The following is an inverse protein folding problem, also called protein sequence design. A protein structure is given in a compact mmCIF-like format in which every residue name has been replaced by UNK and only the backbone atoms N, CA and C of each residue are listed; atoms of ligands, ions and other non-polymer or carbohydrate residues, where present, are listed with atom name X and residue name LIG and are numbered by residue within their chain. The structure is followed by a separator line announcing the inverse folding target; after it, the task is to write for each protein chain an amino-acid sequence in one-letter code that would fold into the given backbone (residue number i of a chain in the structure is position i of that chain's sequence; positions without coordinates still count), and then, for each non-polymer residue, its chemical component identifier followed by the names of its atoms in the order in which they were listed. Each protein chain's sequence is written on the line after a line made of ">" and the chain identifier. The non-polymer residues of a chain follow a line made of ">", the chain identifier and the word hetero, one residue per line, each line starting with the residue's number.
data_IF_295960057181
#
_entry.id   IF_295960057181
#
_cell.length_a   1.000
_cell.length_b   1.000
_cell.length_c   1.000
_cell.angle_alpha   90.00
_cell.angle_beta   90.00
_cell.angle_gamma   90.00
#
_symmetry.space_group_name_H-M   'P 1'
#
loop_
_entity.id
_entity.type
_entity.pdbx_description
1 polymer ?
#
# COMPACT_ATOMS: atom_id res chain seq x y z
N UNK A 1 -15.54 4.04 -11.06
CA UNK A 1 -15.37 2.94 -9.88
C UNK A 1 -14.17 2.03 -9.10
N UNK A 2 -14.07 2.14 -8.04
CA UNK A 2 -12.66 1.44 -7.83
C UNK A 2 -12.66 -0.18 -7.29
N UNK A 3 -11.57 -0.35 -7.20
CA UNK A 3 -11.44 -1.94 -6.72
C UNK A 3 -10.23 -2.21 -5.94
N UNK A 4 -11.03 -3.34 -4.53
CA UNK A 4 -10.07 -4.13 -4.17
C UNK A 4 -10.08 -5.64 -3.34
N UNK A 5 -10.50 -5.93 -5.20
CA UNK A 5 -10.81 -7.62 -4.95
C UNK A 5 -9.33 -8.21 -5.65
N UNK A 6 -8.38 -8.48 -5.47
CA UNK A 6 -7.69 -9.48 -6.31
C UNK A 6 -6.93 -10.59 -6.08
N UNK A 7 -5.50 -11.33 -6.31
CA UNK A 7 -4.67 -12.06 -5.75
C UNK A 7 -3.73 -11.31 -5.31
N UNK A 8 -3.01 -11.64 -4.20
CA UNK A 8 -1.78 -11.14 -4.32
C UNK A 8 -0.99 -10.03 -5.35
N UNK A 9 -0.45 -8.62 -5.41
CA UNK A 9 0.01 -8.08 -6.20
C UNK A 9 1.59 -8.75 -5.42
N UNK A 10 2.32 -9.18 -6.33
CA UNK A 10 3.59 -9.47 -6.02
C UNK A 10 4.43 -8.31 -6.41
N UNK A 11 5.23 -7.61 -5.96
CA UNK A 11 6.03 -6.58 -6.28
C UNK A 11 7.58 -6.61 -6.17
N UNK A 12 8.66 -6.29 -7.33
CA UNK A 12 10.30 -6.21 -6.85
C UNK A 12 10.34 -4.44 -6.82
N UNK A 13 10.93 -4.11 -6.08
CA UNK A 13 11.54 -3.25 -5.93
C UNK A 13 12.94 -3.03 -6.44
N UNK A 14 13.79 -1.74 -7.41
CA UNK A 14 14.93 -1.92 -7.83
C UNK A 14 15.29 -0.61 -7.69
N UNK A 15 16.57 -0.42 -7.28
CA UNK A 15 17.27 1.02 -6.97
C UNK A 15 18.81 0.96 -7.31
N UNK A 16 19.56 2.43 -7.33
CA UNK A 16 20.78 2.41 -7.54
C UNK A 16 21.40 2.23 -5.98
N UNK A 17 20.78 3.23 -4.73
CA UNK A 17 20.89 3.50 -3.20
C UNK A 17 20.16 2.71 -2.46
N UNK A 18 20.83 1.67 -1.41
CA UNK A 18 19.28 1.00 -0.72
C UNK A 18 18.81 2.20 -0.21
N UNK A 19 19.22 2.60 0.70
CA UNK A 19 18.81 3.85 1.87
C UNK A 19 18.42 5.13 1.16
N UNK A 20 18.05 5.39 -0.37
CA UNK A 20 17.73 6.56 -1.33
C UNK A 20 16.75 5.93 -2.62
N UNK A 21 17.26 5.35 -2.86
CA UNK A 21 16.21 4.86 -4.41
C UNK A 21 15.51 3.59 -4.17
N UNK A 22 16.28 2.56 -3.56
CA UNK A 22 15.20 1.57 -3.14
C UNK A 22 14.67 1.50 -2.18
N UNK A 23 14.66 2.48 -1.19
CA UNK A 23 13.48 3.03 -0.23
C UNK A 23 12.92 3.79 -0.68
N UNK A 24 12.66 4.71 -1.71
CA UNK A 24 11.89 4.98 -2.32
C UNK A 24 10.74 4.72 -3.21
N UNK A 25 11.37 3.36 -3.87
CA UNK A 25 10.70 2.43 -4.60
C UNK A 25 9.66 1.63 -3.76
N UNK A 26 10.44 1.39 -2.46
CA UNK A 26 9.70 0.65 -1.27
C UNK A 26 8.38 1.30 -0.57
N UNK A 27 8.27 2.87 -0.50
CA UNK A 27 7.25 3.72 -0.28
C UNK A 27 6.50 3.82 -1.67
N UNK A 28 6.69 3.96 -2.44
CA UNK A 28 6.04 4.25 -3.72
C UNK A 28 5.09 2.52 -4.19
N UNK A 29 5.86 1.60 -3.85
CA UNK A 29 4.98 0.16 -3.54
C UNK A 29 3.85 0.35 -2.77
N UNK A 30 4.52 0.75 -1.34
CA UNK A 30 3.65 0.70 0.03
C UNK A 30 2.20 1.81 -0.45
N UNK A 31 2.10 2.42 -1.18
CA UNK A 31 1.03 3.16 -1.73
C UNK A 31 -0.24 2.21 -2.77
N UNK A 32 0.14 1.15 -2.83
CA UNK A 32 -0.81 0.01 -3.39
C UNK A 32 -1.22 -1.15 -2.37
N UNK A 33 -2.38 -1.86 -2.78
CA UNK A 33 -2.51 -3.01 -1.81
C UNK A 33 -1.37 -3.77 -3.20
N UNK A 34 -0.22 -4.35 -2.32
CA UNK A 34 0.67 -5.13 -2.71
C UNK A 34 1.93 -5.79 -1.89
N UNK A 35 2.02 -6.63 -1.82
CA UNK A 35 3.18 -7.44 -1.19
C UNK A 35 4.58 -7.26 -1.99
N UNK A 36 5.63 -6.45 -1.73
CA UNK A 36 7.32 -6.19 -2.06
C UNK A 36 7.62 -7.61 -1.43
N UNK A 37 8.22 -8.52 -2.58
CA UNK A 37 8.78 -10.08 -2.54
C UNK A 37 10.19 -10.14 -2.56
N UNK A 38 10.67 -8.87 -3.29
CA UNK A 38 12.50 -8.75 -3.52
C UNK A 38 12.71 -7.16 -3.96
N UNK A 39 13.75 -7.43 -3.02
CA UNK A 39 14.47 -5.73 -3.63
C UNK A 39 15.99 -5.70 -3.69
N UNK A 40 16.33 -4.86 -4.70
CA UNK A 40 17.50 -5.23 -5.21
C UNK A 40 18.36 -3.65 -5.27
N UNK A 41 19.09 -3.28 -4.85
CA UNK A 41 20.26 -1.84 -4.98
C UNK A 41 21.52 -2.31 -5.68
N UNK A 42 22.12 -1.74 -5.98
CA UNK A 42 23.27 -1.78 -6.65
C UNK A 42 24.11 -2.47 -6.03
N UNK A 43 24.20 -1.85 -4.85
CA UNK A 43 25.15 -2.50 -3.39
C UNK A 43 24.52 -3.91 -3.12
N UNK A 44 23.63 -4.32 -3.92
CA UNK A 44 23.58 -5.86 -3.51
C UNK A 44 24.87 -6.49 -3.50
N UNK A 45 25.07 -7.25 -2.36
CA UNK A 45 26.36 -8.31 -2.02
C UNK A 45 25.71 -9.63 -2.76
N UNK A 46 24.73 -10.16 -3.04
CA UNK A 46 24.56 -11.02 -3.45
C UNK A 46 25.12 -11.53 -4.85
N UNK A 47 25.77 -12.55 -5.62
CA UNK A 47 25.75 -12.46 -6.94
C UNK A 47 24.95 -12.76 -7.91
N UNK A 48 25.20 -11.92 -9.46
CA UNK A 48 23.88 -11.82 -10.16
C UNK A 48 23.03 -12.77 -10.33
N UNK A 49 23.72 -14.37 -10.27
CA UNK A 49 22.78 -15.33 -10.39
C UNK A 49 21.99 -15.62 -9.29
N UNK A 50 22.34 -14.81 -8.33
CA UNK A 50 21.33 -15.51 -6.97
C UNK A 50 20.39 -14.24 -6.83
N UNK A 51 20.69 -13.16 -7.31
CA UNK A 51 19.68 -12.15 -8.10
C UNK A 51 18.96 -12.27 -8.48
N UNK A 52 19.03 -12.79 -9.52
CA UNK A 52 18.28 -13.17 -10.79
C UNK A 52 17.11 -14.39 -10.23
N UNK A 53 17.77 -15.61 -9.63
CA UNK A 53 16.88 -16.74 -9.17
C UNK A 53 16.34 -15.89 -7.82
N UNK A 54 16.46 -14.82 -7.13
CA UNK A 54 15.82 -14.79 -5.94
C UNK A 54 14.71 -14.13 -7.04
N UNK A 55 14.68 -13.07 -8.07
CA UNK A 55 13.23 -12.56 -8.99
C UNK A 55 12.56 -13.69 -9.60
N UNK A 56 13.27 -14.53 -10.05
CA UNK A 56 12.32 -15.52 -10.61
C UNK A 56 11.80 -16.76 -9.75
N UNK A 57 12.27 -16.94 -8.76
CA UNK A 57 11.49 -17.64 -7.62
C UNK A 57 10.47 -16.56 -7.00
N UNK A 58 10.45 -15.24 -6.72
CA UNK A 58 9.69 -14.53 -6.28
C UNK A 58 8.47 -13.94 -6.88
N UNK A 59 8.47 -14.67 -8.84
CA UNK A 59 7.60 -14.84 -9.44
C UNK A 59 6.59 -12.96 -9.62
N UNK A 60 7.44 -12.26 -9.66
CA UNK A 60 6.37 -10.67 -10.00
C UNK A 60 5.34 -10.21 -11.34
N UNK A 61 4.33 -9.68 -10.56
CA UNK A 61 3.58 -8.95 -11.71
C UNK A 61 4.23 -7.58 -12.01
N UNK A 62 5.15 -7.04 -11.01
CA UNK A 62 5.08 -5.67 -11.38
C UNK A 62 6.71 -5.70 -10.57
N UNK A 63 7.69 -4.67 -11.78
CA UNK A 63 8.69 -4.25 -10.98
C UNK A 63 9.25 -3.31 -11.28
N UNK A 64 9.18 -2.13 -9.85
CA UNK A 64 9.66 -0.60 -9.88
C UNK A 64 10.98 -0.33 -9.90
N UNK A 65 11.52 0.06 -11.23
CA UNK A 65 12.93 0.30 -10.78
C UNK A 65 13.08 2.23 -10.92
N UNK A 66 13.24 2.39 -9.60
CA UNK A 66 13.48 4.00 -9.17
C UNK A 66 15.29 4.22 -9.84
N UNK A 67 15.50 5.14 -10.60
CA UNK A 67 16.23 6.16 -10.91
C UNK A 67 17.19 6.61 -9.32
N UNK A 68 18.57 6.98 -10.41
CA UNK A 68 19.26 8.01 -9.47
C UNK A 68 18.25 9.47 -9.13
N UNK A 69 19.22 10.26 -9.00
CA UNK A 69 18.82 11.71 -9.43
C UNK A 69 18.47 12.36 -10.51
N UNK A 70 18.18 13.48 -11.19
CA UNK A 70 18.45 13.94 -12.31
C UNK A 70 19.43 14.52 -13.34
N UNK A 71 20.41 14.66 -12.12
CA UNK A 71 21.66 15.11 -12.04
C UNK A 71 22.74 14.26 -11.82
N UNK A 72 22.19 12.73 -11.66
CA UNK A 72 23.15 11.29 -11.22
C UNK A 72 23.55 10.74 -12.08
N UNK A 73 24.20 9.37 -11.70
CA UNK A 73 25.39 9.52 -12.49
C UNK A 73 24.38 7.89 -13.55
N UNK A 74 24.59 8.02 -14.98
CA UNK A 74 23.94 7.47 -15.77
C UNK A 74 23.91 6.08 -16.29
N UNK A 75 25.54 5.75 -15.78
CA UNK A 75 26.19 4.34 -16.11
C UNK A 75 25.42 3.68 -15.14
N UNK A 76 24.79 3.65 -14.06
CA UNK A 76 24.79 2.48 -13.11
C UNK A 76 23.21 1.72 -13.12
N UNK A 77 22.49 2.87 -13.75
CA UNK A 77 20.85 2.00 -14.57
C UNK A 77 21.41 0.49 -15.37
N UNK A 78 22.20 0.66 -15.89
CA UNK A 78 22.46 -0.61 -17.12
C UNK A 78 22.44 -1.60 -16.90
N UNK A 79 23.29 -2.16 -15.22
CA UNK A 79 23.10 -2.98 -14.69
C UNK A 79 21.50 -3.74 -14.37
N UNK A 80 21.07 -2.67 -14.05
CA UNK A 80 20.02 -3.20 -13.42
C UNK A 80 18.40 -3.34 -14.50
N UNK A 81 18.76 -2.50 -15.55
CA UNK A 81 17.82 -2.73 -17.13
C UNK A 81 18.43 -4.04 -17.38
N UNK A 82 19.90 -4.92 -17.93
CA UNK A 82 20.09 -5.91 -17.88
C UNK A 82 19.44 -6.85 -17.24
N UNK A 83 19.95 -6.65 -15.82
CA UNK A 83 19.28 -8.33 -15.14
C UNK A 83 17.86 -8.13 -15.14
N UNK A 84 16.45 -6.65 -15.00
CA UNK A 84 15.07 -6.91 -15.95
C UNK A 84 15.29 -7.70 -17.00
N UNK A 85 15.96 -6.82 -18.02
CA UNK A 85 16.19 -7.71 -19.53
C UNK A 85 16.34 -9.42 -19.15
N UNK A 86 17.08 -9.58 -18.20
CA UNK A 86 17.53 -11.38 -18.35
C UNK A 86 16.19 -12.09 -17.44
N UNK A 87 15.66 -11.24 -16.47
CA UNK A 87 14.78 -12.36 -16.27
C UNK A 87 13.19 -12.06 -16.90
N UNK A 88 13.19 -10.95 -18.23
CA UNK A 88 12.11 -11.30 -19.01
C UNK A 88 12.42 -12.01 -20.11
N UNK A 89 13.58 -12.10 -20.46
CA UNK A 89 14.11 -13.14 -21.56
C UNK A 89 13.78 -14.60 -20.75
N UNK A 90 14.32 -15.20 -20.24
CA UNK A 90 14.16 -16.37 -19.42
C UNK A 90 12.54 -16.40 -19.00
N UNK A 91 11.66 -15.65 -18.74
CA UNK A 91 10.21 -15.72 -18.03
C UNK A 91 9.58 -15.83 -19.46
N UNK A 92 8.02 -16.83 -19.68
CA UNK A 92 7.28 -16.78 -20.63
C UNK A 92 6.64 -15.76 -20.19
N UNK A 93 6.07 -15.79 -21.92
CA UNK A 93 5.68 -14.24 -22.03
C UNK A 93 4.36 -13.47 -21.28
N UNK A 94 3.59 -14.57 -21.14
CA UNK A 94 2.73 -14.20 -20.45
C UNK A 94 2.48 -14.35 -19.17
N UNK A 95 3.85 -14.13 -18.36
CA UNK A 95 4.25 -14.71 -17.02
C UNK A 95 5.23 -13.02 -16.29
N UNK A 96 5.53 -12.42 -17.97
CA UNK A 96 6.32 -11.69 -17.70
C UNK A 96 6.00 -10.13 -16.55
N UNK A 97 6.76 -10.03 -15.52
CA UNK A 97 6.39 -8.79 -14.91
C UNK A 97 6.06 -7.80 -16.02
N UNK A 98 5.14 -6.38 -15.71
CA UNK A 98 5.49 -5.56 -15.89
C UNK A 98 5.84 -4.13 -15.19
N UNK A 99 6.58 -3.58 -16.00
CA UNK A 99 7.83 -2.86 -15.28
C UNK A 99 7.39 -0.82 -15.18
N UNK A 100 7.73 -0.46 -14.34
CA UNK A 100 7.63 0.76 -13.84
C UNK A 100 8.96 1.56 -13.75
N UNK A 101 9.17 2.15 -14.82
CA UNK A 101 10.21 3.14 -14.58
C UNK A 101 10.13 4.23 -13.94
N UNK A 102 10.69 4.99 -12.54
CA UNK A 102 10.29 6.43 -12.48
C UNK A 102 11.66 6.45 -11.40
N UNK A 103 12.18 7.32 -12.61
CA UNK A 103 14.20 7.80 -12.31
C UNK A 103 14.09 8.78 -13.39
N UNK A 104 15.98 8.81 -13.60
CA UNK A 104 16.21 10.29 -14.40
C UNK A 104 15.49 10.41 -16.06
N UNK A 105 15.29 11.62 -16.06
CA UNK A 105 13.86 11.51 -17.22
C UNK A 105 14.85 11.85 -18.54
N UNK A 106 16.27 12.11 -18.51
CA UNK A 106 17.02 11.80 -19.70
C UNK A 106 17.56 10.37 -20.28
N UNK A 107 17.09 9.41 -19.02
CA UNK A 107 17.28 7.95 -19.51
C UNK A 107 15.76 7.55 -20.01
N UNK A 108 14.91 7.92 -19.63
CA UNK A 108 13.39 7.19 -19.31
C UNK A 108 13.35 6.97 -20.62
N UNK A 109 13.15 8.05 -22.10
CA UNK A 109 13.31 7.17 -22.95
C UNK A 109 13.81 6.32 -24.19
N UNK A 110 15.21 5.96 -23.38
CA UNK A 110 15.85 5.12 -23.85
C UNK A 110 15.70 3.59 -23.40
N UNK A 111 15.59 3.66 -21.85
CA UNK A 111 15.07 2.57 -21.08
C UNK A 111 13.74 2.00 -21.49
N UNK A 112 12.62 2.91 -22.26
CA UNK A 112 11.54 2.21 -22.84
C UNK A 112 11.62 1.83 -23.89
N UNK A 113 12.33 2.29 -24.29
CA UNK A 113 12.76 1.55 -26.38
C UNK A 113 13.42 0.32 -26.08
N UNK A 114 14.17 -0.01 -24.71
CA UNK A 114 15.20 -1.44 -24.23
C UNK A 114 14.04 -2.34 -23.74
N UNK A 115 12.90 -1.85 -22.85
CA UNK A 115 12.84 -2.91 -21.91
C UNK A 115 10.76 -2.47 -22.61
N UNK A 116 10.30 -2.22 -23.40
CA UNK A 116 8.83 -2.18 -23.86
C UNK A 116 9.33 -3.38 -24.67
N UNK A 117 10.13 -3.69 -25.44
CA UNK A 117 10.57 -5.06 -26.57
C UNK A 117 10.21 -6.20 -25.80
N UNK A 118 10.13 -6.02 -24.61
CA UNK A 118 10.63 -7.18 -23.85
C UNK A 118 9.11 -7.46 -22.71
N UNK A 119 8.76 -6.62 -21.78
CA UNK A 119 7.54 -6.62 -21.18
C UNK A 119 7.24 -5.36 -21.28
N UNK A 120 5.82 -5.08 -21.41
CA UNK A 120 5.34 -4.07 -21.01
C UNK A 120 5.15 -2.54 -19.93
N UNK A 121 6.23 -1.65 -20.47
CA UNK A 121 6.81 -0.36 -19.82
C UNK A 121 6.72 0.74 -19.53
N UNK A 122 6.24 0.88 -18.47
CA UNK A 122 5.58 2.53 -18.22
C UNK A 122 6.30 3.49 -17.59
N UNK A 123 6.38 4.74 -17.80
CA UNK A 123 7.87 5.66 -17.45
C UNK A 123 6.66 7.02 -16.29
N UNK A 124 7.29 6.81 -15.20
CA UNK A 124 6.65 8.36 -14.56
C UNK A 124 7.77 9.11 -14.46
N UNK A 125 7.30 10.12 -13.74
CA UNK A 125 8.42 11.26 -13.32
C UNK A 125 9.37 10.51 -11.88
N UNK A 126 10.56 11.45 -12.00
CA UNK A 126 11.48 10.39 -11.22
C UNK A 126 11.22 10.95 -10.00
N UNK A 127 11.09 10.25 -9.03
CA UNK A 127 10.40 10.08 -7.43
C UNK A 127 11.35 10.56 -7.02
N UNK A 128 12.91 10.92 -6.93
CA UNK A 128 14.01 11.25 -6.34
C UNK A 128 14.34 12.60 -7.14
N UNK A 129 14.36 13.30 -7.62
CA UNK A 129 14.53 14.03 -8.73
C UNK A 129 16.08 14.83 -7.97
N UNK A 130 16.46 15.15 -6.74
CA UNK A 130 17.26 15.26 -6.13
C UNK A 130 17.36 14.41 -4.69
N UNK A 131 18.88 14.64 -3.86
CA UNK A 131 19.23 13.79 -2.84
C UNK A 131 18.32 13.67 -1.48
N UNK A 132 17.85 15.19 -1.87
CA UNK A 132 17.57 15.41 -0.50
C UNK A 132 15.43 15.58 -0.91
N UNK A 133 14.96 15.96 -2.08
CA UNK A 133 13.66 15.90 -2.31
C UNK A 133 12.93 14.65 -2.74
N UNK A 134 12.08 14.01 -2.24
CA UNK A 134 11.09 13.21 -2.87
C UNK A 134 9.75 13.53 -3.11
N UNK A 135 9.01 12.92 -4.19
CA UNK A 135 7.99 12.94 -4.66
C UNK A 135 7.55 11.89 -5.41
N UNK A 136 6.58 11.47 -4.45
CA UNK A 136 5.84 10.16 -5.45
C UNK A 136 4.77 10.00 -5.48
N UNK A 137 4.47 11.55 -5.70
CA UNK A 137 3.34 11.82 -6.35
C UNK A 137 2.47 11.38 -8.00
N UNK A 138 3.40 12.15 -8.97
CA UNK A 138 3.13 11.32 -10.34
C UNK A 138 3.42 9.93 -10.37
N UNK A 139 4.62 9.07 -9.98
CA UNK A 139 4.55 7.55 -10.25
C UNK A 139 3.39 6.61 -9.37
N UNK A 140 2.92 7.25 -7.92
CA UNK A 140 1.21 6.84 -7.91
C UNK A 140 0.33 7.04 -8.73
N UNK A 141 0.30 7.92 -9.30
CA UNK A 141 -0.96 7.88 -10.74
C UNK A 141 -0.51 6.51 -11.45
N UNK A 142 0.53 6.48 -11.95
CA UNK A 142 1.24 5.56 -13.00
C UNK A 142 1.03 4.49 -12.56
N UNK A 143 1.48 3.54 -11.16
CA UNK A 143 1.30 2.68 -10.59
C UNK A 143 -0.17 2.23 -10.38
N UNK A 144 -0.92 3.34 -10.07
CA UNK A 144 -2.86 2.81 -10.29
C UNK A 144 -3.17 2.04 -11.23
N UNK A 145 -2.59 3.34 -12.17
CA UNK A 145 -3.39 2.31 -13.65
C UNK A 145 -2.59 0.78 -13.97
N UNK A 146 -1.40 0.56 -13.84
CA UNK A 146 -0.66 -0.18 -14.03
C UNK A 146 -1.20 -1.71 -13.66
N UNK A 147 -1.62 -1.25 -11.75
CA UNK A 147 -1.86 -2.32 -11.06
C UNK A 147 -3.36 -2.73 -11.74
N UNK A 148 -4.54 -1.54 -11.97
CA UNK A 148 -5.76 -1.93 -12.85
C UNK A 148 -5.27 -3.21 -13.79
N UNK A 149 -4.96 -2.75 -15.02
CA UNK A 149 -4.69 -3.07 -16.11
C UNK A 149 -4.14 -4.99 -15.26
N UNK A 150 -3.16 -4.95 -14.54
CA UNK A 150 -2.84 -5.81 -13.94
C UNK A 150 -4.18 -7.08 -13.57
N UNK A 151 -5.09 -6.10 -12.64
CA UNK A 151 -6.00 -6.60 -11.88
C UNK A 151 -7.23 -7.34 -13.47
N UNK A 152 -7.30 -6.25 -14.57
CA UNK A 152 -8.14 -6.67 -15.36
C UNK A 152 -7.83 -8.25 -16.32
N UNK A 153 -6.56 -8.48 -16.11
CA UNK A 153 -6.15 -10.04 -16.60
C UNK A 153 -6.23 -10.70 -15.86
N UNK A 154 -6.44 -10.26 -14.50
CA UNK A 154 -6.26 -11.68 -13.56
C UNK A 154 -8.08 -11.74 -12.79
N UNK A 155 -8.95 -10.56 -13.15
CA UNK A 155 -10.42 -10.97 -13.08
C UNK A 155 -11.00 -11.29 -14.49
N UNK A 156 -11.88 -12.26 -14.22
CA UNK A 156 -12.36 -11.88 -15.66
C UNK A 156 -13.60 -11.15 -15.39
N UNK A 157 -14.22 -10.25 -16.35
CA UNK A 157 -15.29 -9.47 -16.21
C UNK A 157 -14.82 -7.96 -16.08
N UNK A 158 -13.57 -7.41 -15.43
CA UNK A 158 -13.36 -6.31 -15.08
C UNK A 158 -13.40 -5.75 -16.07
N UNK A 159 -12.81 -6.24 -16.88
CA UNK A 159 -12.63 -5.22 -18.26
C UNK A 159 -13.70 -4.91 -19.11
N UNK A 160 -15.13 -5.90 -19.26
CA UNK A 160 -16.24 -5.30 -19.92
C UNK A 160 -16.59 -4.23 -18.74
N UNK A 161 -17.00 -4.69 -17.38
CA UNK A 161 -17.34 -3.47 -16.55
C UNK A 161 -16.28 -1.85 -16.82
N UNK A 162 -15.19 -2.24 -16.97
CA UNK A 162 -14.27 -0.83 -17.07
C UNK A 162 -14.83 -0.16 -18.11
N UNK A 163 -15.50 -0.95 -19.66
CA UNK A 163 -15.58 -0.50 -21.11
C UNK A 163 -16.88 0.60 -20.52
N UNK A 164 -17.85 0.17 -19.85
CA UNK A 164 -19.39 0.90 -19.40
C UNK A 164 -18.90 1.96 -18.56
N UNK A 165 -17.75 2.15 -18.15
CA UNK A 165 -17.79 3.11 -17.11
C UNK A 165 -17.48 4.26 -17.96
N UNK A 166 -17.59 5.43 -17.41
CA UNK A 166 -17.01 7.29 -18.07
C UNK A 166 -16.01 7.49 -17.94
N UNK A 167 -15.19 6.69 -16.92
CA UNK A 167 -13.43 6.55 -16.67
C UNK A 167 -13.16 5.30 -15.92
N UNK A 168 -11.90 5.37 -16.34
CA UNK A 168 -11.43 3.89 -16.09
C UNK A 168 -11.22 4.24 -14.73
N UNK A 169 -11.22 2.62 -14.09
CA UNK A 169 -11.38 2.02 -12.47
C UNK A 169 -10.23 2.44 -12.06
N UNK A 170 -9.86 2.76 -10.77
CA UNK A 170 -8.95 3.07 -9.80
C UNK A 170 -8.39 2.20 -8.61
N UNK A 171 -7.53 2.02 -8.37
CA UNK A 171 -7.86 1.28 -6.95
C UNK A 171 -8.38 1.78 -6.07
N UNK A 172 -9.01 1.53 -5.09
CA UNK A 172 -9.56 1.93 -3.83
C UNK A 172 -8.71 3.24 -2.62
N UNK A 173 -7.45 2.50 -2.52
CA UNK A 173 -6.51 3.36 -1.86
C UNK A 173 -6.66 4.32 -2.52
N UNK A 174 -5.80 4.51 -3.99
CA UNK A 174 -5.66 5.70 -4.31
C UNK A 174 -6.57 6.40 -5.17
N UNK A 175 -8.08 6.09 -5.04
CA UNK A 175 -9.17 6.99 -4.63
C UNK A 175 -9.31 7.56 -3.11
N UNK A 176 -9.28 6.88 -2.33
CA UNK A 176 -9.24 7.62 -0.79
C UNK A 176 -7.96 8.38 -0.58
N UNK A 177 -6.77 8.48 -1.25
CA UNK A 177 -5.82 9.48 -1.14
C UNK A 177 -6.04 10.93 -1.27
N UNK A 178 -6.88 10.58 -2.90
CA UNK A 178 -7.50 11.89 -3.62
C UNK A 178 -8.06 12.10 -3.12
N UNK A 179 -9.00 11.89 -2.12
CA UNK A 179 -10.25 12.56 -1.82
C UNK A 179 -9.79 13.01 -0.35
N UNK A 180 -8.91 12.62 0.61
CA UNK A 180 -7.75 12.99 1.98
C UNK A 180 -7.35 15.00 1.35
N UNK A 181 -6.27 14.28 -0.21
CA UNK A 181 -5.89 15.29 -0.44
C UNK A 181 -6.50 16.44 -0.95
N UNK A 182 -7.38 16.46 -1.86
CA UNK A 182 -9.12 17.36 -1.67
C UNK A 182 -9.32 18.02 -0.37
N UNK A 183 -9.38 17.09 0.63
CA UNK A 183 -9.84 17.60 1.60
C UNK A 183 -8.71 18.57 2.87
N UNK A 184 -7.47 18.28 1.90
CA UNK A 184 -6.28 19.17 2.71
C UNK A 184 -6.39 20.86 2.09
N UNK A 185 -7.00 21.22 0.47
CA UNK A 185 -7.49 22.02 0.49
C UNK A 185 -8.37 22.55 0.64
N UNK A 186 -9.33 22.24 1.08
CA UNK A 186 -10.37 22.72 1.74
C UNK A 186 -10.17 23.41 3.15
N UNK A 187 -9.85 22.45 3.93
CA UNK A 187 -9.67 23.12 5.32
C UNK A 187 -8.37 23.81 5.52
N UNK A 188 -7.91 24.58 6.77
CA UNK A 188 -7.03 25.08 7.06
C UNK A 188 -5.24 24.78 6.79
N UNK A 189 -4.92 25.31 5.60
CA UNK A 189 -3.62 24.27 5.49
C UNK A 189 -2.37 24.12 6.20
N UNK A 190 -2.39 24.78 7.51
CA UNK A 190 -1.56 24.71 8.94
C UNK A 190 -2.35 23.55 9.42
N UNK A 191 -3.32 22.66 9.36
CA UNK A 191 -4.06 21.55 9.70
C UNK A 191 -3.58 20.26 8.82
N UNK A 192 -3.55 19.18 9.38
CA UNK A 192 -3.66 18.05 8.72
C UNK A 192 -4.56 17.22 8.76
N UNK A 193 -5.24 16.55 7.42
CA UNK A 193 -6.01 15.89 7.30
C UNK A 193 -5.59 14.10 7.90
N UNK A 194 -6.11 13.55 8.38
CA UNK A 194 -5.96 12.14 8.24
C UNK A 194 -7.14 11.01 7.83
N UNK A 195 -6.66 10.44 6.80
CA UNK A 195 -8.12 9.26 6.46
C UNK A 195 -7.59 8.14 7.05
N UNK A 196 -8.59 7.30 7.59
CA UNK A 196 -8.13 5.79 7.78
C UNK A 196 -9.16 5.34 7.06
N UNK A 197 -8.95 4.08 6.03
CA UNK A 197 -9.82 3.20 5.72
C UNK A 197 -9.84 1.95 5.60
N UNK A 198 -10.22 1.42 6.79
CA UNK A 198 -10.26 -0.38 6.92
C UNK A 198 -10.63 -1.23 6.52
N UNK A 199 -10.28 -1.71 5.38
CA UNK A 199 -10.73 -2.91 4.75
C UNK A 199 -10.63 -4.28 4.83
N UNK A 200 -10.87 -5.03 4.56
CA UNK A 200 -11.11 -6.43 4.89
C UNK A 200 -9.34 -7.02 4.27
N UNK A 201 -8.97 -6.52 3.76
CA UNK A 201 -7.58 -7.26 2.77
C UNK A 201 -6.73 -6.50 3.38
N UNK A 202 -6.57 -5.07 3.61
CA UNK A 202 -5.71 -3.82 3.71
C UNK A 202 -6.53 -2.73 4.53
N UNK A 203 -5.54 -1.96 5.12
CA UNK A 203 -5.80 -0.71 5.55
C UNK A 203 -5.15 0.53 5.16
N UNK A 204 -5.57 1.38 4.37
CA UNK A 204 -5.34 2.26 3.63
C UNK A 204 -5.15 3.71 5.20
N UNK A 205 -3.70 4.56 5.26
CA UNK A 205 -3.53 5.54 5.87
C UNK A 205 -3.74 6.57 4.69
N UNK A 206 -3.69 7.79 4.90
CA UNK A 206 -3.62 9.13 3.92
C UNK A 206 -3.45 9.90 4.90
N UNK A 207 -2.49 10.66 4.79
CA UNK A 207 -2.25 12.41 5.52
C UNK A 207 -2.15 13.09 4.39
N UNK A 208 -3.23 14.32 4.49
CA UNK A 208 -3.14 15.07 3.52
C UNK A 208 -2.95 16.46 3.83
N UNK A 209 -2.52 17.50 3.34
CA UNK A 209 -1.57 18.76 4.18
C UNK A 209 -1.08 19.82 3.28
N UNK A 210 -1.72 20.77 3.00
CA UNK A 210 -1.77 21.57 2.24
C UNK A 210 -1.50 21.22 0.42
N UNK A 211 -2.19 20.39 0.26
CA UNK A 211 -1.90 20.05 -1.10
C UNK A 211 -1.08 18.89 -1.10
N UNK A 212 -0.58 18.21 -0.58
CA UNK A 212 0.31 17.34 -0.18
C UNK A 212 -0.27 16.26 0.05
N UNK A 213 0.16 14.89 -0.21
CA UNK A 213 -0.66 13.54 0.05
C UNK A 213 0.56 12.73 0.87
N UNK A 214 0.71 12.11 1.61
CA UNK A 214 1.18 11.02 1.89
C UNK A 214 0.28 10.18 2.27
N UNK A 215 0.68 8.40 1.56
CA UNK A 215 -0.15 7.62 1.77
C UNK A 215 0.33 6.29 1.77
N UNK A 216 -0.18 5.12 3.15
CA UNK A 216 0.64 3.55 2.57
C UNK A 216 -1.35 3.29 3.02
N UNK A 217 -0.73 1.84 2.71
CA UNK A 217 -1.56 0.69 2.32
C UNK A 217 -0.36 -0.22 2.85
N UNK A 218 -1.36 -1.15 4.35
CA UNK A 218 -0.34 -1.61 5.33
C UNK A 218 -1.28 -2.92 4.88
N UNK A 219 -0.79 -3.78 5.08
CA UNK A 219 -1.67 -5.71 4.67
C UNK A 219 -2.19 -6.11 6.06
N UNK A 220 -2.86 -4.98 7.13
CA UNK A 220 -4.03 -5.18 7.83
C UNK A 220 -5.38 -4.88 7.64
N UNK A 221 -5.72 -5.82 8.26
CA UNK A 221 -7.54 -5.76 7.60
C UNK A 221 -8.51 -6.70 8.45
N UNK A 222 -9.54 -6.35 8.66
CA UNK A 222 -10.52 -7.16 9.37
C UNK A 222 -11.40 -8.88 9.11
N UNK A 223 -10.68 -9.02 7.56
CA UNK A 223 -10.80 -10.61 6.76
C UNK A 223 -9.55 -10.63 6.31
N UNK A 224 -9.40 -10.41 5.26
CA UNK A 224 -8.38 -11.24 4.38
C UNK A 224 -7.11 -10.57 4.56
N UNK A 225 -6.44 -9.70 5.50
CA UNK A 225 -5.65 -9.13 6.25
C UNK A 225 -5.52 -9.35 7.76
N UNK A 226 -6.48 -10.25 7.99
CA UNK A 226 -6.75 -10.29 9.17
C UNK A 226 -5.34 -11.73 9.84
N UNK A 227 -4.60 -12.29 9.47
CA UNK A 227 -3.93 -13.20 8.97
C UNK A 227 -2.22 -12.37 9.72
N UNK A 228 -2.11 -11.46 9.01
CA UNK A 228 -0.80 -9.99 8.90
C UNK A 228 -1.24 -9.92 10.10
N UNK A 229 -2.41 -9.09 10.58
CA UNK A 229 -2.77 -8.06 11.26
C UNK A 229 -2.05 -9.56 12.65
N UNK A 230 -2.64 -10.47 12.84
CA UNK A 230 -2.36 -11.29 13.80
C UNK A 230 -0.95 -11.51 13.85
N UNK A 231 0.13 -11.66 13.12
CA UNK A 231 1.16 -12.18 12.89
C UNK A 231 1.96 -10.60 13.36
N UNK A 232 1.34 -9.28 13.51
CA UNK A 232 2.14 -8.23 14.40
C UNK A 232 1.38 -7.79 15.47
N UNK A 233 0.59 -8.83 15.97
CA UNK A 233 -0.11 -8.89 17.48
C UNK A 233 0.03 -9.69 18.60
N UNK A 234 0.17 -9.28 19.78
CA UNK A 234 -0.02 -10.21 20.49
C UNK A 234 -1.25 -10.48 21.39
N UNK A 235 -1.70 -11.64 21.83
CA UNK A 235 -3.15 -11.43 22.32
C UNK A 235 -3.64 -10.45 23.10
N UNK A 236 -2.51 -10.65 24.35
CA UNK A 236 -2.82 -9.37 25.28
C UNK A 236 -3.25 -8.21 25.12
N UNK A 237 -2.43 -7.92 23.67
CA UNK A 237 -2.87 -6.47 23.24
C UNK A 237 -4.58 -5.99 22.43
N UNK A 238 -4.60 -7.50 22.15
CA UNK A 238 -6.05 -7.74 21.53
C UNK A 238 -7.30 -7.41 22.62
N UNK A 239 -6.88 -8.83 23.87
CA UNK A 239 -7.46 -8.71 25.12
C UNK A 239 -7.78 -6.96 26.00
N UNK A 240 -6.64 -6.63 25.63
CA UNK A 240 -6.87 -5.16 26.45
C UNK A 240 -7.72 -4.18 25.63
N UNK A 241 -8.24 -4.57 24.71
CA UNK A 241 -9.65 -3.72 24.22
C UNK A 241 -10.86 -4.58 24.12
N UNK A 242 -10.89 -5.46 24.90
CA UNK A 242 -12.12 -6.11 25.19
C UNK A 242 -12.99 -5.71 25.97
N UNK A 243 -14.20 -5.19 25.69
CA UNK A 243 -15.14 -4.91 26.81
C UNK A 243 -16.12 -6.10 27.87
N UNK A 244 -15.90 -6.82 27.46
CA UNK A 244 -16.18 -8.06 28.29
C UNK A 244 -14.67 -9.35 28.31
N UNK A 245 -15.44 -10.07 29.58
CA UNK A 245 -14.08 -11.28 29.13
C UNK A 245 -14.45 -12.53 28.32
N UNK A 246 -13.26 -12.92 27.59
CA UNK A 246 -13.41 -13.72 26.91
C UNK A 246 -11.72 -14.38 26.83
N UNK A 247 -12.10 -15.63 27.45
CA UNK A 247 -10.57 -16.39 27.62
C UNK A 247 -9.78 -16.52 26.52
N UNK A 248 -8.35 -16.30 26.52
CA UNK A 248 -7.30 -16.21 25.26
C UNK A 248 -7.53 -17.10 24.50
N UNK A 249 -7.78 -18.58 24.87
CA UNK A 249 -7.84 -19.22 23.69
C UNK A 249 -9.05 -19.41 23.09
N UNK A 250 -10.49 -19.38 23.68
CA UNK A 250 -11.54 -18.76 22.63
C UNK A 250 -11.34 -17.50 21.85
N UNK A 251 -10.33 -16.20 22.34
CA UNK A 251 -10.21 -15.24 21.48
C UNK A 251 -9.29 -15.55 20.05
N UNK A 252 -8.34 -16.66 20.80
CA UNK A 252 -7.04 -16.95 19.62
C UNK A 252 -7.96 -17.44 17.88
N UNK A 253 -9.16 -18.84 18.63
CA UNK A 253 -9.91 -19.88 18.03
C UNK A 253 -10.55 -19.06 17.22
N UNK A 254 -11.58 -18.25 17.97
CA UNK A 254 -12.16 -16.98 17.02
C UNK A 254 -11.72 -16.28 15.34
N UNK A 255 -10.50 -15.75 16.39
CA UNK A 255 -9.57 -14.64 15.25
C UNK A 255 -8.96 -15.58 14.15
N UNK A 256 -8.65 -16.77 15.00
CA UNK A 256 -8.13 -17.56 13.15
C UNK A 256 -8.60 -18.37 12.75
N UNK A 257 -10.00 -19.05 13.19
CA UNK A 257 -11.30 -19.33 12.59
C UNK A 257 -11.94 -18.01 11.20
N UNK A 258 -12.01 -16.72 11.89
CA UNK A 258 -12.12 -15.06 11.18
C UNK A 258 -11.55 -15.14 9.83
N UNK A 259 -9.97 -15.49 10.37
CA UNK A 259 -9.16 -15.21 9.28
C UNK A 259 -8.82 -16.51 7.88
N UNK A 260 -9.52 -17.44 8.73
CA UNK A 260 -9.97 -18.55 7.46
C UNK A 260 -11.13 -18.49 6.98
N UNK A 261 -12.24 -17.67 7.17
CA UNK A 261 -13.39 -17.75 6.71
C UNK A 261 -13.54 -16.01 6.73
N UNK A 262 -13.24 -15.13 6.22
CA UNK A 262 -13.22 -13.39 6.59
C UNK A 262 -15.06 -13.10 5.69
N UNK A 263 -15.16 -14.13 5.27
CA UNK A 263 -17.13 -13.36 4.82
C UNK A 263 -17.91 -13.64 6.34
N UNK A 264 -17.69 -14.37 6.87
CA UNK A 264 -18.19 -14.43 8.42
C UNK A 264 -18.78 -13.40 8.88
N UNK A 265 -19.73 -12.95 9.41
CA UNK A 265 -20.18 -11.57 10.47
C UNK A 265 -20.21 -12.10 12.02
N UNK A 266 -20.29 -11.12 12.84
CA UNK A 266 -20.51 -11.69 13.95
C UNK A 266 -22.04 -11.09 14.42
N UNK A 267 -22.67 -12.74 14.89
CA UNK A 267 -23.48 -12.56 15.14
C UNK A 267 -23.89 -12.85 16.39
N UNK A 268 -23.12 -12.36 17.54
CA UNK A 268 -23.30 -12.70 18.94
C UNK A 268 -22.99 -10.86 19.10
N UNK A 269 -23.33 -10.81 20.87
CA UNK A 269 -22.35 -9.55 21.14
C UNK A 269 -20.98 -9.60 21.83
N UNK A 270 -20.18 -11.28 21.78
CA UNK A 270 -19.23 -11.53 22.22
C UNK A 270 -18.19 -11.34 21.01
N UNK A 271 -19.10 -12.07 20.40
CA UNK A 271 -18.35 -11.94 18.72
C UNK A 271 -17.28 -10.82 17.93
N UNK A 272 -19.28 -10.00 18.12
CA UNK A 272 -18.49 -8.48 18.05
C UNK A 272 -17.66 -7.43 19.09
N UNK A 273 -17.55 -7.62 20.54
CA UNK A 273 -16.62 -7.56 21.11
C UNK A 273 -15.31 -7.91 20.78
N UNK A 274 -14.57 -8.84 20.38
CA UNK A 274 -13.77 -9.42 19.55
C UNK A 274 -13.28 -9.04 18.36
N UNK A 275 -14.18 -8.88 17.45
CA UNK A 275 -13.97 -7.82 16.12
C UNK A 275 -14.05 -6.83 16.47
N UNK A 276 -14.43 -5.67 17.40
CA UNK A 276 -13.91 -4.46 18.10
C UNK A 276 -13.22 -4.73 18.35
N UNK A 277 -12.34 -5.28 19.49
CA UNK A 277 -10.87 -5.27 20.02
C UNK A 277 -10.05 -5.38 18.89
N UNK A 278 -10.18 -6.39 17.92
CA UNK A 278 -9.03 -6.07 16.84
C UNK A 278 -9.03 -5.60 15.69
N UNK A 279 -9.97 -4.57 15.55
CA UNK A 279 -9.97 -3.52 14.85
C UNK A 279 -9.04 -2.15 15.41
N UNK A 280 -9.64 -2.32 17.04
CA UNK A 280 -8.62 -1.44 17.23
C UNK A 280 -7.57 -1.23 17.61
N UNK A 281 -7.27 -2.98 17.90
CA UNK A 281 -5.70 -3.44 17.92
C UNK A 281 -5.26 -3.08 15.78
N UNK A 282 -5.88 -3.16 15.04
CA UNK A 282 -5.23 -3.11 13.56
C UNK A 282 -4.81 -1.87 13.30
N UNK A 283 -5.98 -0.40 13.74
CA UNK A 283 -5.69 0.99 13.75
C UNK A 283 -4.85 1.24 14.62
N UNK A 284 -4.81 0.85 15.37
CA UNK A 284 -2.98 0.70 16.76
C UNK A 284 -1.71 0.32 15.79
N UNK A 285 -2.11 -0.48 15.34
CA UNK A 285 -0.41 -0.82 14.52
C UNK A 285 -0.36 -0.04 13.44
N UNK A 286 -1.23 0.49 12.51
CA UNK A 286 -1.80 1.87 11.66
C UNK A 286 -1.46 2.75 12.44
N UNK A 287 -1.35 3.42 12.49
CA UNK A 287 -1.13 4.92 13.58
C UNK A 287 0.58 4.76 14.00
N UNK A 288 0.88 3.37 14.38
CA UNK A 288 2.21 3.40 15.18
C UNK A 288 3.33 3.27 14.05
N UNK A 289 2.75 2.56 12.80
CA UNK A 289 3.66 2.80 11.61
C UNK A 289 3.97 4.02 11.45
N UNK A 290 2.13 4.48 11.02
CA UNK A 290 2.34 6.31 10.52
C UNK A 290 3.48 7.20 11.50
N UNK A 291 3.64 6.57 12.69
CA UNK A 291 4.41 7.42 13.43
C UNK A 291 5.74 7.32 13.37
N UNK A 292 5.97 6.40 12.95
CA UNK A 292 7.40 5.60 13.10
C UNK A 292 8.27 6.08 11.55
N UNK A 293 7.26 6.20 10.73
CA UNK A 293 7.67 6.16 9.51
C UNK A 293 8.65 7.81 9.44
N UNK A 294 7.93 8.45 9.64
CA UNK A 294 8.16 10.03 9.23
C UNK A 294 8.36 10.97 9.93
N UNK A 295 9.24 11.31 10.23
CA UNK A 295 10.07 12.49 11.15
C UNK A 295 9.28 14.00 10.43
N UNK A 296 8.65 14.43 11.14
CA UNK A 296 8.44 16.01 11.09
C UNK A 296 6.36 15.46 10.75
N UNK A 297 5.81 14.63 10.88
CA UNK A 297 4.32 14.42 10.67
C UNK A 297 3.64 15.14 11.83
N UNK A 298 2.18 15.82 11.54
CA UNK A 298 1.72 16.57 12.60
C UNK A 298 1.30 15.68 13.43
N UNK A 299 0.90 15.73 14.59
CA UNK A 299 0.48 15.47 15.59
C UNK A 299 -0.79 15.54 15.89
N UNK A 300 -1.61 16.46 15.19
CA UNK A 300 -2.69 17.26 15.66
C UNK A 300 -3.41 17.16 13.86
N UNK A 301 -4.67 16.49 13.90
CA UNK A 301 -5.60 16.02 12.92
C UNK A 301 -6.12 16.58 12.74
N UNK A 302 -7.20 17.68 11.77
CA UNK A 302 -8.12 18.11 11.28
C UNK A 302 -8.62 18.22 10.16
N UNK A 303 -10.08 17.43 9.54
CA UNK A 303 -10.44 16.35 10.33
C UNK A 303 -9.79 15.10 10.26
N UNK A 304 -10.71 13.77 11.18
CA UNK A 304 -10.02 12.53 10.93
C UNK A 304 -11.36 11.91 10.09
N UNK A 305 -10.95 11.43 8.98
CA UNK A 305 -11.95 10.30 7.76
C UNK A 305 -11.83 9.15 7.86
N UNK A 306 -12.78 8.53 8.59
CA UNK A 306 -12.56 7.00 8.59
C UNK A 306 -13.66 6.50 7.80
N UNK A 307 -13.13 5.52 7.05
CA UNK A 307 -13.95 4.47 5.90
C UNK A 307 -13.85 3.28 6.33
N UNK A 308 -14.31 2.47 5.66
CA UNK A 308 -14.20 1.06 5.71
C UNK A 308 -15.60 0.00 6.03
N UNK A 309 -15.63 -1.14 5.42
CA UNK A 309 -16.65 -1.91 5.33
C UNK A 309 -17.02 -2.26 7.21
N UNK A 310 -16.02 -2.40 7.85
CA UNK A 310 -16.22 -2.52 9.08
C UNK A 310 -17.40 -1.53 9.84
N UNK A 311 -16.75 -0.55 9.70
CA UNK A 311 -17.61 0.95 10.21
C UNK A 311 -18.87 0.94 9.67
N UNK A 312 -19.20 0.86 8.83
CA UNK A 312 -20.66 0.72 8.06
C UNK A 312 -21.56 -0.51 8.44
N UNK A 313 -20.78 -1.30 8.66
CA UNK A 313 -21.68 -2.53 9.46
C UNK A 313 -21.96 -2.95 11.04
N UNK A 314 -21.38 -1.60 12.09
CA UNK A 314 -21.81 -1.57 13.08
C UNK A 314 -22.96 -1.73 13.60
N UNK A 315 -23.69 -1.97 14.21
CA UNK A 315 -25.41 -1.49 14.88
C UNK A 315 -25.28 -0.42 15.31
N UNK A 316 -24.46 0.88 15.22
CA UNK A 316 -24.79 2.26 15.84
C UNK A 316 -23.06 3.10 15.34
N UNK A 317 -23.77 4.44 14.93
CA UNK A 317 -22.09 5.15 13.99
C UNK A 317 -21.87 5.53 15.82
N UNK A 318 -22.19 5.55 16.81
CA UNK A 318 -21.47 5.80 18.38
C UNK A 318 -19.88 5.09 18.50
N UNK A 319 -20.55 3.58 18.14
CA UNK A 319 -19.79 2.30 18.14
C UNK A 319 -18.63 2.48 17.40
N UNK A 320 -18.45 2.69 16.02
CA UNK A 320 -17.94 3.23 14.94
C UNK A 320 -17.09 4.59 15.54
N UNK A 321 -17.75 5.36 16.10
CA UNK A 321 -16.66 6.30 16.53
C UNK A 321 -15.93 5.73 17.32
N UNK A 322 -16.58 5.30 18.65
CA UNK A 322 -15.79 4.69 19.73
C UNK A 322 -14.21 3.69 19.67
N UNK A 323 -14.76 2.80 18.55
CA UNK A 323 -13.68 2.03 18.50
C UNK A 323 -12.70 2.64 17.27
N UNK A 324 -13.06 3.62 16.54
CA UNK A 324 -12.08 4.79 15.39
C UNK A 324 -11.11 5.62 16.83
N UNK A 325 -11.51 6.00 17.55
CA UNK A 325 -10.95 7.16 18.42
C UNK A 325 -10.08 5.91 19.65
N UNK A 326 -10.39 5.06 19.94
CA UNK A 326 -9.80 3.76 21.17
C UNK A 326 -8.54 3.63 20.49
N UNK A 327 -8.70 2.79 18.64
CA UNK A 327 -7.92 2.26 17.83
C UNK A 327 -6.57 3.64 17.80
N UNK A 328 -6.71 4.55 16.91
CA UNK A 328 -6.20 5.96 16.28
C UNK A 328 -5.57 6.92 17.38
N UNK A 329 -6.52 6.98 18.35
CA UNK A 329 -5.98 7.57 19.64
C UNK A 329 -5.40 8.85 19.32
N UNK A 330 -6.10 9.47 18.44
CA UNK A 330 -6.03 11.37 18.69
C UNK A 330 -5.14 12.36 19.46
N UNK A 331 -4.55 12.52 19.32
CA UNK A 331 -4.09 13.73 20.23
C UNK A 331 -5.04 15.27 19.71
N UNK A 332 -4.97 16.23 20.75
CA UNK A 332 -5.78 17.71 20.20
C UNK A 332 -7.31 17.81 19.62
N UNK A 333 -8.21 17.77 20.99
CA UNK A 333 -9.43 18.12 20.42
C UNK A 333 -9.98 19.53 20.18
N UNK A 334 -9.99 19.25 19.26
CA UNK A 334 -10.61 20.92 18.42
C UNK A 334 -12.21 21.26 19.60
N UNK A 335 -11.79 22.05 19.72
CA UNK A 335 -12.91 22.57 20.63
C UNK A 335 -13.09 23.54 19.27
N UNK A 336 -14.86 23.05 18.79
CA UNK A 336 -15.47 23.84 17.63
C UNK A 336 -16.42 24.88 18.38
#
# INVERSE_FOLDING_TARGET
>A
MVSSVSPELRIVTMGLLDEVSVDSANRLAATTCGKIVESIGLNDRRKPEVQLDAILRASPNLIILAGGTERGATRSIGKMVELISLICRVTSAEKRPQILFAGNQVLARKIKEILEKLSPTQIAANIRPTIDLEDLSPAQQVLGQMVMQIRQTQIGGLQSLASNANLPPVPASQAFGRMIRFLSHIYDPQKAVLGVDLGSASTTLAVGQAGALLQDVLPYGTGHGLRAALQQSRIEEIESWLSVHVPQDELRDYLYQKSLFPQTTPTTGEALAIESAMARQILRLCTTHLQGQRTGLPHTFEPIVISGGFFSQLPSPGQAMLTALDGIQPTGIGIV
#
